data_IF_486076073086
#
_entry.id   IF_486076073086
#
_cell.length_a   1.000
_cell.length_b   1.000
_cell.length_c   1.000
_cell.angle_alpha   90.00
_cell.angle_beta   90.00
_cell.angle_gamma   90.00
#
_symmetry.space_group_name_H-M   'P 1'
#
loop_
_entity.id
_entity.type
_entity.pdbx_description
1 polymer ?
#
# COMPACT_ATOMS: atom_id res chain seq x y z
N UNK A 1 11.41 3.47 1.36
CA UNK A 1 10.17 4.19 0.37
C UNK A 1 9.00 3.87 0.67
N UNK A 2 7.75 4.47 0.77
CA UNK A 2 6.48 3.55 0.11
C UNK A 2 6.27 2.62 -1.11
N UNK A 3 6.29 1.52 -0.46
CA UNK A 3 5.94 0.42 -1.32
C UNK A 3 3.95 0.17 -1.66
N UNK A 4 3.28 0.75 -0.47
CA UNK A 4 1.94 0.48 -0.66
C UNK A 4 1.59 1.24 0.50
N UNK A 5 0.10 1.10 0.54
CA UNK A 5 -1.00 2.21 1.60
C UNK A 5 -2.00 0.92 1.41
N UNK A 6 -2.27 0.06 2.43
CA UNK A 6 -3.31 -0.85 2.04
C UNK A 6 -4.54 -0.46 3.00
N UNK A 7 -5.83 -0.41 3.07
CA UNK A 7 -6.58 -0.01 3.81
C UNK A 7 -7.88 -0.62 4.07
N UNK A 8 -8.47 -1.38 4.93
CA UNK A 8 -10.04 -2.21 5.24
C UNK A 8 -11.11 -1.24 5.11
N UNK A 9 -12.01 -1.92 4.26
CA UNK A 9 -13.01 -1.14 3.64
C UNK A 9 -14.21 -1.71 3.92
N UNK A 10 -15.58 -1.50 4.75
CA UNK A 10 -16.74 -2.00 4.38
C UNK A 10 -17.35 -2.10 3.25
N UNK A 11 -17.35 -1.68 2.12
CA UNK A 11 -17.29 -1.72 0.80
C UNK A 11 -15.89 -0.78 0.18
N UNK A 12 -14.96 -1.71 -0.12
CA UNK A 12 -13.90 -1.55 -1.19
C UNK A 12 -14.29 -0.49 -2.44
N UNK A 13 -15.29 -1.17 -3.33
CA UNK A 13 -15.33 -0.50 -4.53
C UNK A 13 -16.27 0.76 -4.17
N UNK A 14 -17.17 1.22 -2.85
CA UNK A 14 -17.48 2.33 -3.12
C UNK A 14 -16.68 3.30 -2.69
N UNK A 15 -15.65 2.99 -1.75
CA UNK A 15 -14.69 3.73 -1.21
C UNK A 15 -14.01 3.97 -2.46
N UNK A 16 -13.44 3.39 -3.54
CA UNK A 16 -12.03 3.55 -4.52
C UNK A 16 -13.00 4.56 -5.32
N UNK A 17 -14.81 4.17 -5.62
CA UNK A 17 -15.22 5.33 -6.48
C UNK A 17 -15.51 6.44 -6.00
N UNK A 18 -15.59 6.57 -4.74
CA UNK A 18 -15.34 7.82 -3.97
C UNK A 18 -14.43 8.92 -4.20
N UNK A 19 -13.31 7.86 -3.71
CA UNK A 19 -11.76 8.79 -4.19
C UNK A 19 -11.87 8.84 -5.72
N UNK A 20 -12.15 8.32 -6.60
CA UNK A 20 -12.25 8.66 -7.92
C UNK A 20 -13.14 9.84 -8.22
N UNK A 21 -14.32 9.71 -7.30
CA UNK A 21 -15.69 11.20 -8.25
C UNK A 21 -14.85 12.96 -7.23
N UNK A 22 -14.05 12.28 -6.45
CA UNK A 22 -13.76 13.53 -5.10
C UNK A 22 -12.61 14.41 -5.46
N UNK A 23 -11.00 13.00 -5.63
CA UNK A 23 -10.02 13.64 -5.32
C UNK A 23 -9.45 13.08 -6.81
N UNK A 24 -10.12 12.74 -7.95
CA UNK A 24 -9.84 12.25 -9.22
C UNK A 24 -8.22 11.20 -9.06
N UNK A 25 -8.59 9.83 -8.07
CA UNK A 25 -7.56 8.96 -8.22
C UNK A 25 -8.18 8.01 -8.94
N UNK A 26 -8.08 7.50 -10.16
CA UNK A 26 -8.72 6.45 -11.22
C UNK A 26 -8.60 5.24 -10.61
N UNK A 27 -8.97 4.84 -10.15
CA UNK A 27 -9.41 3.46 -9.82
C UNK A 27 -10.03 2.47 -10.68
N UNK A 28 -10.94 3.32 -11.36
CA UNK A 28 -11.75 2.84 -12.62
C UNK A 28 -12.99 1.60 -12.12
N UNK A 29 -13.05 0.73 -12.34
CA UNK A 29 -13.62 -0.76 -11.83
C UNK A 29 -13.14 -1.37 -10.91
N UNK A 30 -12.20 -1.01 -10.60
CA UNK A 30 -11.07 -2.02 -9.59
C UNK A 30 -11.33 -1.13 -8.16
N UNK A 31 -10.21 -1.60 -7.54
CA UNK A 31 -10.00 -1.33 -5.67
C UNK A 31 -8.34 -0.92 -5.79
N UNK A 32 -7.65 -1.40 -6.84
CA UNK A 32 -5.99 -0.78 -6.78
C UNK A 32 -6.00 0.41 -7.67
N UNK A 33 -5.03 1.60 -7.30
CA UNK A 33 -4.16 2.60 -7.78
C UNK A 33 -3.07 2.34 -7.70
N UNK A 34 -2.02 3.08 -8.69
CA UNK A 34 -0.60 2.59 -8.38
C UNK A 34 0.24 4.27 -8.82
N UNK A 35 0.58 5.17 -7.62
CA UNK A 35 1.06 5.96 -7.60
C UNK A 35 2.46 5.95 -8.49
N UNK A 36 2.97 6.16 -9.97
CA UNK A 36 3.88 6.11 -10.43
C UNK A 36 4.40 7.54 -10.17
N UNK A 37 6.23 7.24 -9.36
CA UNK A 37 6.78 8.58 -9.32
C UNK A 37 8.36 8.20 -9.52
N UNK A 38 9.71 9.33 -9.78
CA UNK A 38 10.76 9.05 -10.06
C UNK A 38 11.66 9.39 -8.96
N UNK A 39 12.71 8.38 -8.72
CA UNK A 39 13.57 8.81 -7.64
C UNK A 39 14.16 10.01 -7.94
N UNK A 40 14.23 10.81 -6.57
CA UNK A 40 14.70 12.72 -6.60
C UNK A 40 16.53 12.57 -7.03
N UNK A 41 17.25 11.10 -6.24
CA UNK A 41 18.43 11.35 -6.60
C UNK A 41 18.99 10.66 -8.30
N UNK A 42 18.29 10.00 -8.85
CA UNK A 42 17.77 8.93 -10.21
C UNK A 42 16.89 9.05 -10.91
N UNK A 43 16.72 10.23 -11.51
CA UNK A 43 15.10 10.35 -12.10
C UNK A 43 14.75 8.91 -13.33
N UNK A 44 15.88 8.42 -13.73
CA UNK A 44 15.71 7.03 -14.56
C UNK A 44 15.08 5.80 -13.70
N UNK A 45 15.19 6.08 -12.66
CA UNK A 45 14.03 4.78 -11.90
C UNK A 45 13.01 5.37 -11.58
N UNK A 46 12.87 4.33 -12.11
CA UNK A 46 10.45 5.17 -11.46
C UNK A 46 9.97 4.06 -10.57
N UNK A 47 9.12 4.50 -9.99
CA UNK A 47 8.97 3.95 -8.25
C UNK A 47 7.08 3.94 -8.81
N UNK A 48 6.63 3.10 -8.02
CA UNK A 48 5.11 3.09 -7.76
C UNK A 48 5.10 2.88 -6.52
N UNK A 49 4.01 3.30 -5.59
CA UNK A 49 3.24 3.14 -4.83
C UNK A 49 1.85 2.78 -5.01
N UNK A 50 2.07 1.72 -4.53
CA UNK A 50 0.36 0.54 -4.69
C UNK A 50 -0.65 1.36 -3.33
N UNK A 51 -1.88 1.46 -4.20
CA UNK A 51 -2.80 2.21 -2.82
C UNK A 51 -3.97 1.25 -3.37
N UNK A 52 -4.81 0.56 -2.12
CA UNK A 52 -5.47 -0.37 -2.23
C UNK A 52 -6.77 -0.46 -1.27
N UNK A 53 -7.91 -1.05 -1.56
CA UNK A 53 -8.56 -1.06 -0.26
C UNK A 53 -8.82 -2.83 -0.34
N UNK A 54 -9.15 -2.97 1.18
CA UNK A 54 -9.14 -4.64 1.09
C UNK A 54 -10.83 -4.87 1.64
N UNK A 55 -12.02 -5.84 1.89
CA UNK A 55 -13.05 -5.86 2.65
C UNK A 55 -12.96 -5.74 3.86
N UNK A 56 -13.23 -5.33 4.86
CA UNK A 56 -13.43 -5.10 6.31
C UNK A 56 -12.87 -6.82 6.99
N UNK A 57 -13.60 -7.50 6.13
CA UNK A 57 -13.47 -8.68 6.62
C UNK A 57 -12.57 -9.44 5.57
N UNK A 58 -11.06 -9.44 6.38
CA UNK A 58 -10.25 -10.20 5.56
C UNK A 58 -8.67 -10.92 6.63
N UNK A 59 -8.36 -11.87 6.11
CA UNK A 59 -7.60 -12.43 6.64
C UNK A 59 -5.77 -11.92 6.20
N UNK A 60 -5.86 -11.28 5.09
CA UNK A 60 -4.92 -10.52 4.91
C UNK A 60 -3.96 -9.43 5.69
N UNK A 61 -4.56 -8.93 6.50
CA UNK A 61 -3.48 -8.18 7.29
C UNK A 61 -3.08 -9.05 8.41
N UNK A 62 -3.42 -10.33 8.52
CA UNK A 62 -3.12 -11.06 10.04
C UNK A 62 -1.40 -11.11 9.46
N UNK A 63 -0.92 -11.16 11.25
CA UNK A 63 -1.67 -11.37 12.76
C UNK A 63 -2.04 -10.04 13.18
N UNK A 64 -1.65 -8.91 12.17
CA UNK A 64 -2.61 -7.55 12.77
C UNK A 64 -4.07 -7.00 12.28
N UNK A 65 -4.73 -6.43 14.01
CA UNK A 65 -5.90 -6.06 14.14
C UNK A 65 -5.96 -4.73 13.15
N UNK A 66 -5.07 -4.25 12.90
CA UNK A 66 -5.52 -2.35 12.32
C UNK A 66 -5.89 -2.50 11.08
N UNK A 67 -6.92 -1.58 10.60
CA UNK A 67 -7.87 -1.43 9.42
C UNK A 67 -6.35 -0.86 8.75
N UNK A 68 -5.01 -0.45 8.89
CA UNK A 68 -4.52 0.00 7.82
C UNK A 68 -2.97 -0.76 7.68
N UNK A 69 -2.17 -0.88 6.46
CA UNK A 69 -0.97 -1.53 6.58
C UNK A 69 -0.25 -0.52 5.49
N UNK A 70 1.28 -0.43 5.80
CA UNK A 70 1.63 0.68 5.42
C UNK A 70 2.85 -0.78 4.52
N UNK A 71 2.95 -0.89 3.48
CA UNK A 71 3.95 -1.73 3.03
C UNK A 71 5.35 -0.60 2.26
N UNK A 72 6.33 -1.04 3.04
CA UNK A 72 7.79 -0.71 2.73
C UNK A 72 8.63 -1.14 1.78
N UNK A 73 8.99 -0.29 0.36
CA UNK A 73 10.37 -0.89 -0.20
C UNK A 73 11.53 -0.67 0.55
N UNK A 74 12.13 -1.85 0.71
CA UNK A 74 13.71 -1.82 0.80
C UNK A 74 14.77 -2.21 0.19
N UNK A 75 15.64 -2.18 0.17
CA UNK A 75 17.10 -2.49 -0.77
C UNK A 75 17.35 -3.65 -0.25
N UNK A 76 16.92 -4.36 0.57
CA UNK A 76 17.29 -6.13 0.67
C UNK A 76 16.13 -6.80 1.78
N UNK A 77 15.55 -7.28 1.53
CA UNK A 77 14.24 -7.87 2.05
C UNK A 77 14.21 -8.79 3.12
N UNK A 78 15.70 -9.51 3.46
CA UNK A 78 15.83 -11.05 4.42
C UNK A 78 16.97 -10.01 4.79
N UNK A 79 17.71 -8.93 4.40
CA UNK A 79 18.89 -8.12 5.75
C UNK A 79 17.24 -7.47 6.41
N UNK A 80 16.61 -6.22 6.27
CA UNK A 80 15.66 -5.92 6.74
C UNK A 80 14.87 -6.78 7.94
N UNK A 81 14.12 -8.12 6.96
CA UNK A 81 13.60 -8.96 8.16
C UNK A 81 14.28 -9.19 9.15
N UNK A 82 15.67 -10.11 8.50
CA UNK A 82 16.50 -9.80 9.92
C UNK A 82 16.67 -9.43 11.17
N UNK A 83 17.08 -7.60 10.90
CA UNK A 83 17.41 -6.53 11.70
C UNK A 83 16.13 -6.36 12.68
N UNK A 84 14.65 -6.70 11.75
CA UNK A 84 13.62 -6.33 12.66
C UNK A 84 13.16 -7.34 13.75
N UNK A 85 13.35 -9.00 13.13
CA UNK A 85 13.18 -10.08 14.18
C UNK A 85 14.37 -10.08 15.37
N UNK A 86 15.58 -9.25 15.49
CA UNK A 86 16.77 -8.98 16.15
C UNK A 86 16.28 -7.90 17.09
N UNK A 87 15.53 -6.81 16.57
CA UNK A 87 15.50 -5.89 17.24
C UNK A 87 14.07 -5.63 18.24
N UNK A 88 13.25 -6.84 17.77
CA UNK A 88 11.95 -6.44 18.93
C UNK A 88 12.01 -8.09 20.18
N UNK A 89 13.28 -8.80 20.12
CA UNK A 89 13.33 -9.14 21.59
C UNK A 89 13.98 -8.54 21.96
#
# INVERSE_FOLDING_TARGET
>A
MIGGIFIKAKDPKFLARWYEDNLGIGFGTGIYFSFKWRDKQNTDEIGYTAFSFFPEKTDYFDPSTSDSMLNLRVANLENTRALLTKKWY
#
